data_IF_782282444035
#
_entry.id   IF_782282444035
#
_cell.length_a   1.000
_cell.length_b   1.000
_cell.length_c   1.000
_cell.angle_alpha   90.00
_cell.angle_beta   90.00
_cell.angle_gamma   90.00
#
_symmetry.space_group_name_H-M   'P 1'
#
loop_
_entity.id
_entity.type
_entity.pdbx_description
1 polymer ?
#
# COMPACT_ATOMS: atom_id res chain seq x y z
N UNK A 1 27.69 9.22 -0.96
CA UNK A 1 26.87 8.40 -0.36
C UNK A 1 25.58 8.62 -0.50
N UNK A 2 24.73 8.46 -1.49
CA UNK A 2 23.16 8.42 -1.66
C UNK A 2 22.91 8.06 -0.87
N UNK A 3 22.46 8.50 0.47
CA UNK A 3 21.76 8.38 1.55
C UNK A 3 19.72 8.83 1.34
N UNK A 4 19.50 8.40 0.57
CA UNK A 4 18.10 8.10 -0.02
C UNK A 4 17.84 7.95 1.51
N UNK A 5 17.45 9.08 2.22
CA UNK A 5 15.85 8.49 3.14
C UNK A 5 14.94 8.48 2.48
N UNK A 6 14.62 7.13 2.77
CA UNK A 6 13.12 6.35 2.29
C UNK A 6 12.37 7.14 2.96
N UNK A 7 11.50 8.08 2.98
CA UNK A 7 10.54 8.56 3.04
C UNK A 7 8.88 7.78 2.47
N UNK A 8 9.10 6.52 2.75
CA UNK A 8 8.20 6.10 2.45
C UNK A 8 7.55 6.17 3.83
N UNK A 9 6.23 7.17 3.13
CA UNK A 9 5.01 7.74 4.09
C UNK A 9 4.68 6.74 5.03
N UNK A 10 4.60 6.76 5.75
CA UNK A 10 4.15 5.66 7.03
C UNK A 10 2.27 5.66 6.40
N UNK A 11 2.05 4.40 6.34
CA UNK A 11 0.97 3.66 6.21
C UNK A 11 -0.32 4.27 7.00
N UNK A 12 -1.36 4.81 6.03
CA UNK A 12 -2.35 5.69 6.94
C UNK A 12 -3.05 4.85 7.70
N UNK A 13 -2.72 4.24 8.72
CA UNK A 13 -3.27 3.86 10.03
C UNK A 13 -4.94 3.59 9.70
N UNK A 14 -5.63 5.26 9.92
CA UNK A 14 -6.68 5.18 9.87
C UNK A 14 -7.60 4.96 8.57
N UNK A 15 -6.79 4.90 7.97
CA UNK A 15 -7.46 4.61 6.34
C UNK A 15 -7.53 2.88 5.92
N UNK A 16 -8.33 2.24 4.93
CA UNK A 16 -8.34 1.12 5.01
C UNK A 16 -6.93 0.56 4.14
N UNK A 17 -6.33 -0.94 3.42
CA UNK A 17 -5.34 -0.77 2.69
C UNK A 17 -5.47 -0.64 1.44
N UNK A 18 -7.09 -0.55 0.98
CA UNK A 18 -7.36 -0.22 -0.40
C UNK A 18 -7.07 1.56 -0.16
N UNK A 19 -7.58 1.82 0.27
CA UNK A 19 -7.47 3.48 1.09
C UNK A 19 -5.99 3.82 0.69
N UNK A 20 -5.13 3.06 1.50
CA UNK A 20 -3.83 2.96 0.86
C UNK A 20 -3.06 3.58 -0.24
N UNK A 21 -3.50 2.44 -0.80
CA UNK A 21 -3.27 1.80 -2.17
C UNK A 21 -3.25 2.98 -3.17
N UNK A 22 -4.80 3.37 -3.17
CA UNK A 22 -5.54 4.38 -3.96
C UNK A 22 -4.90 5.81 -4.11
N UNK A 23 -4.20 6.43 -2.69
CA UNK A 23 -3.99 7.45 -2.34
C UNK A 23 -2.31 7.59 -2.88
N UNK A 24 -1.30 6.09 -2.57
CA UNK A 24 -0.48 6.76 -3.75
C UNK A 24 -0.63 6.10 -4.98
N UNK A 25 -1.71 5.52 -5.56
CA UNK A 25 -1.46 5.42 -6.94
C UNK A 25 -2.35 6.75 -7.40
N UNK A 26 -2.25 7.56 -6.71
CA UNK A 26 -3.25 8.78 -7.51
C UNK A 26 -1.88 10.16 -7.52
N UNK A 27 -0.88 9.72 -6.62
CA UNK A 27 0.30 10.65 -6.40
C UNK A 27 1.21 10.52 -7.56
N UNK A 28 1.23 8.91 -8.18
CA UNK A 28 2.10 8.29 -8.84
C UNK A 28 1.87 9.06 -10.06
N UNK A 29 3.34 9.82 -10.89
CA UNK A 29 3.31 10.45 -12.08
C UNK A 29 2.32 9.70 -13.39
N UNK A 30 2.35 8.59 -13.38
CA UNK A 30 1.66 7.39 -13.93
C UNK A 30 0.51 6.66 -13.67
N UNK A 31 -0.28 7.25 -14.21
CA UNK A 31 -1.81 6.75 -14.37
C UNK A 31 -1.85 4.81 -13.70
N UNK A 32 -1.87 4.46 -12.20
CA UNK A 32 -2.47 3.09 -12.22
C UNK A 32 -3.65 2.68 -11.99
N UNK A 33 -4.33 1.82 -13.38
CA UNK A 33 -5.41 1.38 -13.17
C UNK A 33 -5.83 0.24 -12.22
N UNK A 34 -7.10 0.47 -11.99
CA UNK A 34 -8.06 -0.23 -10.68
C UNK A 34 -7.48 -1.60 -10.70
N UNK A 35 -7.41 -2.42 -12.11
CA UNK A 35 -7.03 -3.52 -11.93
C UNK A 35 -5.57 -3.87 -11.64
N UNK A 36 -5.19 -2.93 -11.53
CA UNK A 36 -3.28 -3.09 -11.78
C UNK A 36 -3.75 -3.27 -9.89
N UNK A 37 -3.77 -2.38 -9.14
CA UNK A 37 -4.26 -2.30 -8.05
C UNK A 37 -4.50 -3.91 -7.87
N UNK A 38 -5.61 -4.49 -8.11
CA UNK A 38 -6.31 -5.75 -8.07
C UNK A 38 -5.47 -7.07 -8.16
N UNK A 39 -4.63 -7.01 -8.99
CA UNK A 39 -3.60 -7.43 -9.04
C UNK A 39 -2.32 -7.64 -8.02
N UNK A 40 -2.00 -6.45 -7.72
CA UNK A 40 -0.97 -6.10 -6.95
C UNK A 40 -1.53 -7.11 -5.44
N UNK A 41 -2.83 -6.47 -5.24
CA UNK A 41 -3.42 -6.91 -4.07
C UNK A 41 -3.51 -8.62 -3.54
N UNK A 42 -3.65 -8.86 -4.82
CA UNK A 42 -3.62 -10.46 -4.97
C UNK A 42 -1.60 -11.00 -4.40
N UNK A 43 -1.18 -10.28 -5.53
CA UNK A 43 0.27 -10.97 -5.16
C UNK A 43 1.23 -10.80 -4.04
N UNK A 44 0.55 -10.03 -3.03
CA UNK A 44 1.27 -9.46 -2.19
C UNK A 44 -0.19 -10.21 -0.71
N UNK A 45 -0.87 -10.91 -1.17
CA UNK A 45 -2.25 -11.77 -0.10
C UNK A 45 -2.77 -11.04 0.76
N UNK A 46 -3.26 -9.84 0.41
CA UNK A 46 -3.80 -8.85 1.38
C UNK A 46 -5.52 -9.27 1.11
N UNK A 47 -5.61 -9.70 -0.18
CA UNK A 47 -7.20 -9.45 -0.46
C UNK A 47 -8.14 -9.61 0.86
N UNK A 48 -7.82 -10.60 2.22
CA UNK A 48 -8.59 -10.98 2.59
C UNK A 48 -8.79 -9.77 4.04
N UNK A 49 -8.12 -8.91 3.56
CA UNK A 49 -7.09 -7.77 4.85
C UNK A 49 -7.50 -6.61 3.94
N UNK A 50 -7.95 -6.46 2.86
CA UNK A 50 -7.27 -5.04 1.61
C UNK A 50 -8.94 -3.95 2.43
N UNK A 51 -9.61 -3.93 3.09
CA UNK A 51 -10.81 -3.60 3.26
C UNK A 51 -10.98 -3.46 4.87
N UNK A 52 -10.26 -3.54 5.42
CA UNK A 52 -9.58 -3.27 7.05
C UNK A 52 -8.80 -2.33 7.07
N UNK A 53 -8.78 -1.50 7.90
CA UNK A 53 -7.86 -0.23 8.57
C UNK A 53 -6.51 -0.77 8.98
N UNK A 54 -5.26 -0.19 8.56
CA UNK A 54 -3.99 -0.65 8.79
C UNK A 54 -3.65 -0.73 9.91
N UNK A 55 -4.27 0.62 10.74
CA UNK A 55 -4.06 -0.23 12.30
C UNK A 55 -4.18 -1.17 12.61
N UNK A 56 -5.35 -2.56 12.15
CA UNK A 56 -5.35 -3.66 12.94
C UNK A 56 -4.18 -4.63 12.20
N UNK A 57 -3.35 -4.22 11.22
CA UNK A 57 -2.86 -5.15 10.15
C UNK A 57 -1.09 -4.89 11.35
N UNK A 58 -0.84 -6.80 10.87
CA UNK A 58 0.01 -7.19 11.62
C UNK A 58 1.25 -6.76 10.90
N UNK A 59 2.61 -6.79 11.74
CA UNK A 59 4.06 -6.15 11.07
C UNK A 59 3.78 -6.74 9.35
N UNK A 60 3.99 -8.06 9.67
CA UNK A 60 4.17 -8.47 8.18
C UNK A 60 3.54 -8.06 7.03
N UNK A 61 1.78 -8.35 7.56
CA UNK A 61 0.41 -7.13 6.51
C UNK A 61 0.82 -6.05 6.11
N UNK A 62 1.72 -4.82 6.83
CA UNK A 62 2.25 -3.35 6.69
C UNK A 62 3.22 -3.38 5.80
N UNK A 63 4.20 -4.56 6.51
CA UNK A 63 5.28 -4.62 4.88
C UNK A 63 4.85 -4.95 3.73
N UNK A 64 4.30 -5.47 4.01
CA UNK A 64 3.48 -6.45 2.45
C UNK A 64 2.66 -5.45 1.50
N UNK A 65 1.72 -4.22 2.51
CA UNK A 65 1.55 -3.28 1.80
C UNK A 65 2.15 -2.13 1.52
N UNK A 66 3.59 -2.04 2.27
CA UNK A 66 4.65 -0.86 2.19
C UNK A 66 5.30 -1.45 0.91
N UNK A 67 5.56 -2.90 0.64
CA UNK A 67 5.95 -3.31 -0.90
C UNK A 67 4.36 -3.08 -2.09
N UNK A 68 3.76 -3.12 -1.78
CA UNK A 68 2.89 -2.98 -2.43
C UNK A 68 2.32 -1.57 -3.29
N UNK A 69 3.02 -0.38 -2.48
CA UNK A 69 3.15 1.17 -2.48
C UNK A 69 4.48 2.00 -3.35
N UNK A 70 5.12 0.73 -3.47
CA UNK A 70 6.51 0.87 -4.25
C UNK A 70 6.73 0.88 -5.73
#
# INVERSE_FOLDING_TARGET
QIGAIVENPELYDYMTGMQNLKHFANMAITPISKERIAEIVKLVELEHAIHKKVKTYSLGMKQRLGIAQA
#
